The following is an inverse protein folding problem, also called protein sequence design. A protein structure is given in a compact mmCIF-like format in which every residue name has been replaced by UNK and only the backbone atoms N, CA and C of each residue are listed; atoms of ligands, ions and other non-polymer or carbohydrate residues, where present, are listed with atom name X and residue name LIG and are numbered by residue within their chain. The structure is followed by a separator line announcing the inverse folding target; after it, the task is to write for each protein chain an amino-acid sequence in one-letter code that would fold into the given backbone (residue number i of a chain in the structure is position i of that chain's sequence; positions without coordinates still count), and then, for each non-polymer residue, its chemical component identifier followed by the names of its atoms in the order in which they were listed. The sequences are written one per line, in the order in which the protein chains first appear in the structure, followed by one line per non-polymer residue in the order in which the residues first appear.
data_IF_328451495280
#
_entry.id   IF_328451495280
#
_cell.length_a   1.000
_cell.length_b   1.000
_cell.length_c   1.000
_cell.angle_alpha   90.00
_cell.angle_beta   90.00
_cell.angle_gamma   90.00
#
_symmetry.space_group_name_H-M   'P 1'
#
loop_
_entity.id
_entity.type
_entity.pdbx_description
1 polymer ?
#
# COMPACT_ATOMS: atom_id res chain seq x y z
N UNK A 1 10.53 5.41 10.10
CA UNK A 1 11.55 4.60 9.47
C UNK A 1 13.08 4.67 9.50
N UNK A 2 13.14 5.83 9.53
CA UNK A 2 15.21 5.82 9.94
C UNK A 2 15.46 5.24 10.84
N UNK A 3 14.78 4.80 11.96
CA UNK A 3 15.16 3.84 13.04
C UNK A 3 15.60 2.78 13.25
N UNK A 4 15.25 2.23 12.01
CA UNK A 4 15.22 0.72 11.77
C UNK A 4 16.74 0.77 10.89
N UNK A 5 17.18 1.54 10.33
CA UNK A 5 18.51 1.28 9.58
C UNK A 5 19.93 2.20 9.67
N UNK A 6 19.62 2.49 11.13
CA UNK A 6 21.31 3.14 11.37
C UNK A 6 21.79 3.88 10.84
N UNK A 7 23.13 3.76 10.18
CA UNK A 7 23.82 4.31 9.41
C UNK A 7 23.21 4.01 7.71
N UNK A 8 22.09 3.03 7.57
CA UNK A 8 21.87 3.04 6.12
C UNK A 8 20.38 3.91 6.14
N UNK A 9 19.97 5.15 7.06
CA UNK A 9 18.51 5.95 6.86
C UNK A 9 18.46 6.31 5.68
N UNK A 10 19.30 6.74 4.52
CA UNK A 10 19.22 7.37 3.25
C UNK A 10 18.08 5.51 2.26
N UNK A 11 18.32 4.75 2.63
CA UNK A 11 17.26 3.53 2.54
C UNK A 11 16.00 3.75 2.76
N UNK A 12 15.73 4.62 3.76
CA UNK A 12 14.23 4.50 4.05
C UNK A 12 13.64 5.55 3.53
N UNK A 13 13.07 5.08 2.69
CA UNK A 13 11.69 5.89 1.62
C UNK A 13 10.93 6.62 2.24
N UNK A 14 10.44 5.94 3.47
CA UNK A 14 8.79 6.24 3.71
C UNK A 14 7.92 5.29 3.28
N UNK A 15 8.56 4.45 2.50
CA UNK A 15 7.63 2.96 2.35
C UNK A 15 7.05 3.30 1.09
N UNK A 16 7.44 4.15 0.26
CA UNK A 16 7.11 4.52 -1.06
C UNK A 16 6.79 3.35 -2.19
N UNK A 17 7.83 2.52 -1.98
CA UNK A 17 7.60 1.38 -2.87
C UNK A 17 5.97 0.29 -2.80
N UNK A 18 6.18 0.37 -1.21
CA UNK A 18 4.88 -0.14 -0.44
C UNK A 18 3.92 0.33 -0.64
N UNK A 19 3.40 1.46 -0.76
CA UNK A 19 2.41 2.39 -0.68
C UNK A 19 2.43 1.79 -2.28
N UNK A 20 2.70 2.67 -2.95
CA UNK A 20 2.57 2.33 -4.71
C UNK A 20 2.02 0.80 -5.28
N UNK A 21 2.75 -0.02 -4.67
CA UNK A 21 2.54 -1.04 -4.44
C UNK A 21 0.77 -1.29 -4.28
N UNK A 22 0.29 -0.94 -2.97
CA UNK A 22 -0.92 -0.80 -2.38
C UNK A 22 -1.92 -0.44 -3.21
N UNK A 23 -1.73 0.68 -3.40
CA UNK A 23 -2.47 1.57 -4.36
C UNK A 23 -2.73 0.90 -5.75
N UNK A 24 -1.81 0.34 -6.08
CA UNK A 24 -1.99 -0.21 -7.56
C UNK A 24 -2.51 -1.51 -7.30
N UNK A 25 -2.92 -2.18 -6.52
CA UNK A 25 -3.48 -3.84 -6.19
C UNK A 25 -4.48 -3.39 -6.39
N UNK A 26 -4.81 -2.17 -5.29
CA UNK A 26 -6.52 -1.34 -5.31
C UNK A 26 -6.87 -1.48 -5.96
N UNK A 27 -6.11 -0.37 -7.07
CA UNK A 27 -6.97 -0.15 -8.67
C UNK A 27 -7.08 -1.42 -9.25
N UNK A 28 -6.23 -2.62 -9.37
CA UNK A 28 -6.20 -3.15 -10.08
C UNK A 28 -7.25 -4.39 -9.49
N UNK A 29 -7.83 -4.73 -8.28
CA UNK A 29 -8.20 -5.35 -7.75
C UNK A 29 -10.07 -4.97 -7.98
N UNK A 30 -9.95 -3.94 -7.77
CA UNK A 30 -11.75 -3.06 -8.11
C UNK A 30 -11.81 -3.49 -9.74
N UNK A 31 -10.89 -2.63 -10.67
CA UNK A 31 -11.46 -3.18 -12.05
C UNK A 31 -11.98 -4.26 -12.51
N UNK A 32 -10.65 -5.69 -12.13
CA UNK A 32 -10.71 -6.61 -12.43
C UNK A 32 -12.25 -7.53 -11.78
N UNK A 33 -12.82 -6.76 -10.52
CA UNK A 33 -13.90 -7.49 -10.05
C UNK A 33 -15.32 -7.05 -10.73
N UNK A 34 -16.29 -7.32 -10.29
CA UNK A 34 -17.46 -7.21 -10.98
C UNK A 34 -18.16 -6.16 -10.78
N UNK A 35 -18.82 -5.35 -11.60
CA UNK A 35 -19.32 -4.36 -11.66
C UNK A 35 -20.71 -3.76 -10.37
N UNK A 36 -20.51 -2.62 -9.82
CA UNK A 36 -20.94 -1.99 -8.51
C UNK A 36 -22.45 -1.27 -9.45
N UNK A 37 -23.15 -1.71 -9.55
CA UNK A 37 -25.15 -0.47 -9.97
C UNK A 37 -24.43 0.91 -9.30
N UNK A 38 -24.57 0.49 -8.09
CA UNK A 38 -25.51 1.40 -6.36
C UNK A 38 -23.76 1.96 -5.98
N UNK A 39 -23.42 3.29 -6.15
CA UNK A 39 -22.41 4.03 -5.03
C UNK A 39 -22.63 3.63 -3.87
N UNK A 40 -23.59 3.73 -3.12
CA UNK A 40 -24.14 3.56 -1.29
C UNK A 40 -23.44 2.26 -1.08
N UNK A 41 -23.70 1.06 -1.69
CA UNK A 41 -23.24 -0.44 -1.68
C UNK A 41 -21.71 -0.93 -2.21
N UNK A 42 -21.13 -0.08 -2.99
CA UNK A 42 -19.93 -0.15 -3.50
C UNK A 42 -19.36 0.68 -2.41
N UNK A 43 -19.35 1.72 -1.47
CA UNK A 43 -18.90 2.49 -0.52
C UNK A 43 -19.00 1.50 1.00
N UNK A 44 -20.37 1.29 0.94
CA UNK A 44 -20.45 0.54 2.36
C UNK A 44 -19.24 -0.54 2.59
N UNK A 45 -19.14 -1.46 1.24
CA UNK A 45 -18.57 -2.61 0.87
C UNK A 45 -16.90 -1.88 1.80
N UNK A 46 -16.05 -1.22 1.23
CA UNK A 46 -14.75 -0.24 1.35
C UNK A 46 -14.75 -0.09 2.53
N UNK A 47 -15.80 0.35 3.29
CA UNK A 47 -16.19 0.49 4.91
C UNK A 47 -15.92 -0.40 5.26
N UNK A 48 -16.81 -1.54 5.69
CA UNK A 48 -16.77 -2.77 6.27
C UNK A 48 -15.14 -3.38 5.78
N UNK A 49 -14.60 -3.18 5.18
CA UNK A 49 -13.57 -4.43 4.83
C UNK A 49 -12.48 -3.54 5.94
N UNK A 50 -12.21 -1.98 5.83
CA UNK A 50 -11.38 -1.30 6.70
C UNK A 50 -11.47 -0.76 7.69
N UNK A 51 -12.69 -0.43 7.79
CA UNK A 51 -12.89 0.10 9.57
C UNK A 51 -12.97 -0.36 10.37
N UNK A 52 -13.65 -1.43 10.66
CA UNK A 52 -13.32 -2.93 11.95
C UNK A 52 -12.33 -2.71 12.35
N UNK A 53 -10.96 -2.67 11.39
CA UNK A 53 -9.47 -2.80 12.11
C UNK A 53 -8.96 -1.48 12.01
N UNK A 54 -9.27 -0.39 11.42
CA UNK A 54 -9.08 1.47 12.28
C UNK A 54 -9.68 1.68 13.33
N UNK A 55 -10.90 0.79 13.51
CA UNK A 55 -11.53 0.90 15.08
C UNK A 55 -10.73 0.45 15.94
N UNK A 56 -10.34 -1.38 15.61
CA UNK A 56 -9.63 -1.93 16.91
C UNK A 56 -8.25 -0.89 17.28
N UNK A 57 -7.79 -0.40 16.18
CA UNK A 57 -6.41 0.03 16.58
C UNK A 57 -6.45 1.47 16.85
N UNK A 58 -7.56 2.57 16.48
CA UNK A 58 -7.96 3.52 17.50
C UNK A 58 -8.40 3.19 19.29
N UNK A 59 -8.66 2.41 19.24
CA UNK A 59 -9.44 1.58 20.90
C UNK A 59 -7.84 1.03 21.36
N UNK A 60 -6.84 0.31 20.58
CA UNK A 60 -5.48 0.08 21.23
C UNK A 60 -4.65 1.34 21.52
N UNK A 61 -4.70 2.12 20.25
CA UNK A 61 -3.59 3.39 20.37
C UNK A 61 -3.83 4.25 21.03
N UNK A 62 -5.29 4.86 21.56
CA UNK A 62 -5.61 5.58 22.74
C UNK A 62 -5.78 4.97 24.30
N UNK A 63 -5.85 3.73 24.45
CA UNK A 63 -5.48 3.05 25.59
C UNK A 63 -4.22 3.12 26.06
N UNK A 64 -3.33 2.14 25.07
CA UNK A 64 -1.83 1.67 25.52
C UNK A 64 -0.95 2.46 25.22
N UNK A 65 -1.17 3.07 23.84
CA UNK A 65 0.14 3.85 23.36
C UNK A 65 0.88 5.16 23.37
N UNK A 66 -0.32 5.89 24.72
CA UNK A 66 -0.61 7.34 25.02
C UNK A 66 -0.73 8.39 23.64
N UNK A 67 -0.53 7.71 22.37
CA UNK A 67 -0.72 9.06 21.62
C UNK A 67 -1.38 10.14 22.03
N UNK A 68 -0.15 10.78 21.10
CA UNK A 68 -1.02 12.69 21.12
C UNK A 68 -2.09 12.56 20.29
N UNK A 69 -2.72 11.87 19.55
CA UNK A 69 -3.67 11.99 18.84
C UNK A 69 -5.22 11.54 19.36
N UNK A 70 -5.96 11.95 19.24
CA UNK A 70 -7.44 11.58 19.69
C UNK A 70 -8.06 10.76 18.72
N UNK A 71 -8.79 9.49 19.77
CA UNK A 71 -9.37 8.59 19.30
C UNK A 71 -9.99 9.27 17.95
N UNK A 72 -10.57 10.30 18.33
CA UNK A 72 -11.61 10.65 17.12
C UNK A 72 -10.90 10.92 15.98
N UNK A 73 -9.42 11.67 15.77
CA UNK A 73 -8.22 11.62 14.71
C UNK A 73 -7.58 10.06 14.17
N UNK A 74 -7.70 9.42 14.96
CA UNK A 74 -6.92 7.78 14.49
C UNK A 74 -8.35 7.57 14.00
N UNK A 75 -9.47 7.64 14.22
CA UNK A 75 -10.53 6.78 13.58
C UNK A 75 -10.96 7.45 12.13
N UNK A 76 -10.78 8.60 11.85
CA UNK A 76 -10.93 9.38 10.33
C UNK A 76 -9.52 8.68 9.96
N UNK A 77 -8.49 9.21 10.08
CA UNK A 77 -6.72 8.94 9.62
C UNK A 77 -6.57 7.62 9.70
N UNK A 78 -7.25 6.48 10.53
CA UNK A 78 -6.37 5.30 10.57
C UNK A 78 -4.94 5.72 11.37
N UNK A 79 -5.10 6.78 11.83
CA UNK A 79 -3.78 7.19 12.68
C UNK A 79 -2.47 7.37 11.47
N UNK A 80 -2.59 7.72 10.55
CA UNK A 80 -1.86 8.45 9.16
C UNK A 80 -2.72 8.90 7.96
N UNK A 81 -2.05 9.28 7.22
CA UNK A 81 -2.83 10.03 6.10
C UNK A 81 -3.03 8.41 5.04
N UNK A 82 -3.02 7.69 5.09
CA UNK A 82 -3.19 6.31 4.14
C UNK A 82 -4.73 6.15 4.18
N UNK A 83 -4.89 5.95 5.16
CA UNK A 83 -6.35 5.20 5.50
C UNK A 83 -7.51 6.34 4.76
N UNK A 84 -7.43 7.77 5.19
CA UNK A 84 -8.07 8.74 4.67
C UNK A 84 -7.48 8.99 3.37
N UNK A 85 -6.26 8.88 2.51
CA UNK A 85 -5.97 8.77 1.32
C UNK A 85 -6.82 8.00 0.07
N UNK A 86 -6.90 6.46 0.58
CA UNK A 86 -7.53 5.20 0.06
C UNK A 86 -8.77 5.38 -0.09
N UNK A 87 -9.53 5.88 1.41
CA UNK A 87 -11.04 6.48 0.63
C UNK A 87 -11.85 7.28 0.27
N UNK A 88 -11.15 8.25 0.03
CA UNK A 88 -11.20 9.26 -1.36
C UNK A 88 -10.60 8.60 -2.70
N UNK A 89 -9.78 7.83 -2.74
CA UNK A 89 -9.19 7.67 -3.94
C UNK A 89 -10.80 6.57 -4.68
N UNK A 90 -11.35 5.65 -3.42
CA UNK A 90 -12.40 4.69 -3.86
C UNK A 90 -13.64 5.66 -4.59
N UNK A 91 -13.75 6.63 -3.69
CA UNK A 91 -14.73 7.67 -4.31
C UNK A 91 -14.71 8.03 -6.05
N UNK A 92 -13.42 8.93 -6.27
CA UNK A 92 -13.35 9.37 -7.77
C UNK A 92 -13.25 7.69 -8.57
N UNK A 93 -12.42 6.88 -7.79
CA UNK A 93 -12.39 5.43 -8.60
C UNK A 93 -14.05 4.97 -9.18
N UNK A 94 -14.83 5.13 -8.46
CA UNK A 94 -16.36 4.45 -8.72
C UNK A 94 -16.62 5.20 -9.81
N UNK A 95 -17.07 6.70 -10.23
CA UNK A 95 -16.98 7.75 -10.84
C UNK A 95 -16.34 7.85 -12.35
N UNK A 96 -15.20 7.30 -11.91
CA UNK A 96 -14.20 7.00 -13.02
C UNK A 96 -14.37 6.04 -13.77
N UNK A 97 -14.90 4.42 -13.04
CA UNK A 97 -15.19 3.16 -13.67
C UNK A 97 -16.86 3.79 -14.59
N UNK A 98 -17.61 3.88 -13.88
CA UNK A 98 -18.62 4.39 -14.08
C UNK A 98 -18.90 5.53 -15.56
N UNK A 99 -18.22 6.40 -15.44
CA UNK A 99 -18.16 7.50 -16.62
C UNK A 99 -16.98 7.40 -17.51
N UNK A 100 -16.19 7.07 -17.13
CA UNK A 100 -14.63 7.41 -18.25
C UNK A 100 -13.82 6.05 -17.98
N UNK A 101 -14.38 5.07 -17.88
CA UNK A 101 -13.82 3.75 -18.22
C UNK A 101 -13.17 3.40 -19.47
N UNK A 102 -14.04 4.10 -20.89
CA UNK A 102 -13.53 4.26 -22.07
C UNK A 102 -12.33 5.18 -22.37
N UNK A 103 -11.84 6.38 -21.21
CA UNK A 103 -11.17 6.61 -21.53
C UNK A 103 -10.37 7.13 -20.19
N UNK A 104 -9.99 5.70 -19.57
CA UNK A 104 -8.93 5.71 -18.50
C UNK A 104 -7.72 6.24 -18.91
N UNK A 105 -7.01 5.34 -19.95
CA UNK A 105 -5.67 6.21 -20.16
C UNK A 105 -5.33 7.41 -20.24
N UNK A 106 -6.37 8.01 -20.64
CA UNK A 106 -6.47 9.49 -20.99
C UNK A 106 -6.41 10.54 -19.06
N UNK A 107 -7.35 9.53 -18.30
CA UNK A 107 -7.16 10.11 -16.89
C UNK A 107 -6.23 10.10 -16.24
N UNK A 108 -5.55 8.56 -16.94
CA UNK A 108 -4.35 8.00 -16.25
C UNK A 108 -3.37 9.47 -16.51
N UNK A 109 -3.01 9.44 -17.48
CA UNK A 109 -1.86 10.57 -18.09
C UNK A 109 -2.41 12.08 -17.70
N UNK A 110 -3.65 12.53 -18.20
CA UNK A 110 -4.01 14.07 -16.85
C UNK A 110 -3.86 13.89 -15.75
N UNK A 111 -3.68 12.72 -15.37
CA UNK A 111 -3.25 13.03 -13.58
C UNK A 111 -1.78 13.32 -13.12
N UNK A 112 -1.28 12.09 -14.42
CA UNK A 112 0.08 12.76 -14.35
C UNK A 112 0.28 14.31 -14.45
N UNK A 113 0.19 14.39 -15.28
CA UNK A 113 0.49 16.13 -15.89
C UNK A 113 0.08 16.88 -14.85
N UNK A 114 -1.52 16.78 -14.45
CA UNK A 114 -2.12 17.57 -13.03
C UNK A 114 -0.84 17.66 -11.64
N UNK A 115 -0.10 15.97 -11.76
CA UNK A 115 0.98 15.97 -10.46
C UNK A 115 2.04 16.39 -10.91
N UNK A 116 2.97 16.51 -12.39
CA UNK A 116 3.54 17.37 -12.59
C UNK A 116 3.70 18.89 -11.97
N UNK A 117 2.48 19.60 -13.05
CA UNK A 117 2.24 20.87 -12.76
C UNK A 117 1.74 21.27 -11.45
N UNK A 118 1.05 20.32 -10.50
CA UNK A 118 1.47 20.99 -9.26
C UNK A 118 2.66 20.83 -8.21
N UNK A 119 3.86 20.13 -9.20
CA UNK A 119 4.85 19.95 -7.95
C UNK A 119 5.82 21.13 -7.88
N UNK A 120 5.59 22.42 -8.59
CA UNK A 120 6.44 23.54 -8.58
C UNK A 120 6.00 24.33 -7.18
N UNK A 121 4.53 23.94 -6.69
CA UNK A 121 3.67 24.70 -5.73
C UNK A 121 4.02 24.02 -4.60
N UNK A 122 4.14 22.58 -4.52
CA UNK A 122 4.72 22.10 -3.48
C UNK A 122 5.98 22.24 -2.93
N UNK A 123 6.80 23.03 -4.30
CA UNK A 123 8.43 22.23 -3.35
C UNK A 123 9.48 23.78 -2.87
N UNK A 124 8.08 24.92 -2.43
CA UNK A 124 8.59 25.68 -1.62
C UNK A 124 9.78 25.96 -0.37
N UNK A 125 10.23 24.71 -0.61
CA UNK A 125 11.28 24.36 0.94
C UNK A 125 12.23 23.64 0.20
N UNK A 126 13.64 23.85 0.28
CA UNK A 126 14.52 23.07 0.27
C UNK A 126 14.59 21.95 0.56
N UNK A 127 13.77 21.24 1.78
CA UNK A 127 14.36 20.04 2.53
C UNK A 127 12.84 19.26 1.83
N UNK A 128 11.71 19.60 1.18
CA UNK A 128 10.75 19.07 0.39
C UNK A 128 11.31 17.50 -0.24
N UNK A 129 10.25 16.60 0.19
CA UNK A 129 10.25 15.72 -0.04
C UNK A 129 8.96 14.68 -0.40
N UNK A 130 8.79 14.48 -1.95
CA UNK A 130 7.55 13.96 -2.46
C UNK A 130 7.15 12.57 -1.70
N UNK A 131 7.94 11.81 -0.92
CA UNK A 131 7.98 10.79 -0.37
C UNK A 131 7.50 11.36 1.45
N UNK A 132 7.60 11.85 1.55
CA UNK A 132 7.70 12.38 3.35
C UNK A 132 6.25 12.95 3.51
N UNK A 133 6.41 14.13 4.35
CA UNK A 133 4.65 13.75 5.13
C UNK A 133 4.33 15.50 4.51
N UNK A 134 4.27 15.13 3.15
CA UNK A 134 3.26 16.44 2.31
C UNK A 134 1.68 15.61 1.42
N UNK A 135 1.40 16.61 1.26
CA UNK A 135 -0.06 16.32 0.77
C UNK A 135 0.31 16.20 -1.18
N UNK A 136 1.52 16.09 -1.70
CA UNK A 136 1.63 16.23 -2.55
C UNK A 136 1.53 14.51 -3.21
N UNK A 137 1.78 13.47 -1.88
CA UNK A 137 1.49 12.52 -2.14
C UNK A 137 0.54 11.62 -2.29
N UNK A 138 -0.92 12.64 -1.97
CA UNK A 138 -1.73 12.26 -2.28
C UNK A 138 -2.37 12.45 -4.37
N UNK A 139 -1.63 13.32 -4.92
CA UNK A 139 -2.09 13.08 -6.22
C UNK A 139 -1.44 12.16 -7.19
N UNK A 140 0.30 12.17 -6.27
CA UNK A 140 1.06 11.34 -7.30
C UNK A 140 0.54 9.63 -7.09
N UNK A 141 0.59 9.19 -5.76
CA UNK A 141 -0.26 7.96 -5.66
C UNK A 141 -1.36 7.58 -6.19
N UNK A 142 -2.08 8.58 -6.58
CA UNK A 142 -3.34 7.87 -7.16
C UNK A 142 -3.29 7.45 -8.81
N UNK A 143 -1.82 7.86 -9.31
CA UNK A 143 -1.73 7.27 -10.53
C UNK A 143 -1.35 6.04 -10.59
N UNK A 144 -0.38 5.50 -9.38
CA UNK A 144 -0.30 4.13 -8.94
C UNK A 144 -1.70 3.48 -8.81
N UNK A 145 -2.68 4.12 -8.56
CA UNK A 145 -3.84 3.17 -8.50
C UNK A 145 -4.90 2.96 -10.12
N UNK A 146 -4.38 4.13 -10.52
CA UNK A 146 -5.16 4.02 -11.60
C UNK A 146 -4.19 3.63 -12.70
N UNK A 147 -2.90 3.11 -12.63
CA UNK A 147 -2.05 2.26 -13.16
C UNK A 147 -2.34 0.72 -13.26
N UNK A 148 -2.91 0.36 -11.75
CA UNK A 148 -3.29 -0.81 -11.33
C UNK A 148 -4.46 -0.78 -11.89
N UNK A 149 -5.82 0.47 -12.01
CA UNK A 149 -7.15 -0.11 -12.87
C UNK A 149 -6.71 -0.38 -14.15
N UNK A 150 -6.35 0.09 -14.44
CA UNK A 150 -5.59 -0.17 -16.17
C UNK A 150 -5.25 -1.88 -16.62
N UNK A 151 -4.69 -1.99 -15.88
CA UNK A 151 -4.24 -3.42 -15.78
C UNK A 151 -5.12 -4.35 -15.40
N UNK A 152 -5.77 -3.59 -14.33
CA UNK A 152 -7.03 -4.77 -14.07
C UNK A 152 -7.93 -4.80 -14.94
N UNK A 153 -8.36 -4.37 -15.70
CA UNK A 153 -9.31 -3.96 -16.76
C UNK A 153 -8.76 -4.55 -18.26
N UNK A 154 -7.33 -4.26 -18.29
CA UNK A 154 -7.08 -5.15 -19.51
C UNK A 154 -6.96 -7.32 -19.36
N UNK A 155 -6.76 -7.44 -17.90
CA UNK A 155 -6.53 -8.67 -17.76
C UNK A 155 -8.14 -9.03 -17.15
N UNK A 156 -8.98 -8.64 -17.39
CA UNK A 156 -10.43 -9.32 -17.39
C UNK A 156 -10.94 -9.44 -18.53
N UNK A 157 -10.12 -8.65 -19.47
CA UNK A 157 -10.25 -9.11 -21.11
C UNK A 157 -9.24 -9.95 -21.82
N UNK A 158 -8.04 -9.91 -21.55
CA UNK A 158 -7.05 -10.66 -21.71
C UNK A 158 -5.78 -11.54 -20.77
N UNK A 159 -6.15 -12.54 -21.09
CA UNK A 159 -4.78 -13.55 -19.72
C UNK A 159 -3.24 -13.13 -20.37
N UNK A 160 -3.11 -12.85 -19.44
CA UNK A 160 -1.50 -12.44 -19.72
C UNK A 160 -0.49 -13.41 -19.46
N UNK A 161 0.36 -14.47 -20.89
CA UNK A 161 1.19 -15.24 -20.31
C UNK A 161 2.48 -14.70 -20.13
N UNK A 162 3.41 -15.34 -19.40
CA UNK A 162 4.80 -14.86 -19.04
C UNK A 162 5.42 -16.48 -18.83
N UNK A 163 6.22 -16.74 -20.04
CA UNK A 163 6.92 -18.19 -19.83
C UNK A 163 7.78 -17.63 -18.86
N UNK A 164 8.65 -17.29 -18.97
CA UNK A 164 10.20 -16.95 -18.17
C UNK A 164 10.05 -16.08 -17.39
N UNK A 165 10.00 -15.66 -16.12
CA UNK A 165 10.18 -14.49 -15.00
C UNK A 165 11.01 -14.03 -14.77
N UNK A 166 12.49 -14.98 -15.45
CA UNK A 166 13.56 -14.25 -15.43
C UNK A 166 14.16 -12.47 -15.61
N UNK A 167 13.83 -12.55 -16.82
CA UNK A 167 13.86 -11.18 -17.47
C UNK A 167 12.79 -9.73 -16.63
N UNK A 168 12.16 -10.34 -16.40
CA UNK A 168 10.78 -9.29 -15.66
C UNK A 168 11.53 -9.16 -13.80
N UNK A 169 12.09 -9.94 -13.49
CA UNK A 169 12.59 -9.78 -12.08
C UNK A 169 13.74 -8.89 -12.44
N UNK A 170 14.49 -8.82 -13.46
CA UNK A 170 15.63 -8.32 -13.55
C UNK A 170 15.39 -6.65 -13.85
N UNK A 171 14.33 -6.36 -14.56
CA UNK A 171 13.89 -5.00 -14.66
C UNK A 171 13.11 -5.02 -13.65
N UNK A 172 12.36 -5.33 -12.40
CA UNK A 172 12.39 -4.69 -11.11
C UNK A 172 13.16 -4.52 -10.66
N UNK A 173 14.26 -5.31 -10.25
CA UNK A 173 15.67 -5.26 -10.14
C UNK A 173 16.44 -3.79 -10.57
N UNK A 174 16.50 -3.57 -11.10
CA UNK A 174 16.68 -2.21 -12.38
C UNK A 174 16.24 -1.09 -11.68
N UNK A 175 14.85 -1.19 -11.67
CA UNK A 175 14.06 -0.56 -11.72
C UNK A 175 13.92 0.03 -10.07
N UNK A 176 14.02 -1.25 -9.28
CA UNK A 176 14.63 -1.03 -7.92
C UNK A 176 16.06 0.01 -7.36
N UNK A 177 17.19 -0.64 -8.31
CA UNK A 177 18.28 0.19 -8.15
C UNK A 177 18.01 1.88 -8.45
N UNK A 178 17.66 1.81 -9.60
CA UNK A 178 17.81 3.13 -10.28
C UNK A 178 16.43 4.31 -9.13
N UNK A 179 14.95 3.56 -8.99
CA UNK A 179 14.58 4.17 -7.96
C UNK A 179 15.06 4.69 -6.67
N UNK A 180 16.47 4.24 -5.93
CA UNK A 180 17.78 4.54 -4.83
C UNK A 180 18.49 5.37 -5.51
N UNK A 181 19.08 5.18 -6.03
CA UNK A 181 20.01 5.87 -7.44
C UNK A 181 19.38 7.51 -6.93
N UNK A 182 18.20 7.73 -7.45
CA UNK A 182 17.80 8.66 -7.46
C UNK A 182 17.24 9.45 -6.59
N UNK A 183 16.76 8.72 -5.38
CA UNK A 183 16.55 8.72 -3.98
C UNK A 183 18.09 9.61 -3.36
N UNK A 184 18.85 9.03 -3.45
CA UNK A 184 20.25 9.21 -3.03
C UNK A 184 20.89 10.82 -3.85
N UNK A 185 21.00 10.75 -5.32
CA UNK A 185 21.28 11.96 -6.06
C UNK A 185 19.96 12.91 -5.63
N UNK A 186 19.20 13.10 -5.51
CA UNK A 186 18.44 13.60 -4.24
C UNK A 186 18.88 14.63 -2.66
N UNK A 187 19.71 13.63 -2.59
CA UNK A 187 20.14 14.18 -1.43
C UNK A 187 21.72 14.65 -1.51
N UNK A 188 22.63 13.88 -2.24
CA UNK A 188 24.15 14.87 -2.73
C UNK A 188 23.99 15.86 -3.07
N UNK A 189 23.17 15.68 -4.40
CA UNK A 189 23.30 17.42 -5.05
C UNK A 189 22.18 18.50 -5.18
N UNK A 190 21.13 18.54 -4.08
CA UNK A 190 20.35 19.12 -3.55
C UNK A 190 19.27 19.50 -4.77
N UNK A 191 19.15 18.84 -5.70
CA UNK A 191 18.43 19.21 -6.80
C UNK A 191 17.14 18.46 -6.93
N UNK A 192 15.84 18.98 -6.52
CA UNK A 192 15.03 18.88 -6.30
C UNK A 192 14.34 17.87 -7.10
N UNK A 193 13.95 18.01 -8.66
CA UNK A 193 13.32 17.67 -9.72
C UNK A 193 13.78 16.14 -10.15
N UNK A 194 15.28 16.03 -8.98
CA UNK A 194 15.67 14.33 -9.49
C UNK A 194 14.72 13.56 -8.79
N UNK A 195 14.09 14.05 -7.87
CA UNK A 195 12.34 13.87 -7.58
C UNK A 195 11.25 12.62 -8.18
N UNK A 196 11.06 13.99 -9.05
CA UNK A 196 10.09 13.18 -10.58
C UNK A 196 10.65 12.53 -10.78
N UNK A 197 11.88 12.36 -11.36
CA UNK A 197 12.81 11.38 -12.19
C UNK A 197 12.35 9.95 -11.52
N UNK A 198 12.75 10.10 -10.30
CA UNK A 198 12.35 8.63 -9.39
C UNK A 198 11.04 8.51 -9.30
N UNK A 199 10.22 8.67 -9.40
CA UNK A 199 8.24 7.86 -9.97
C UNK A 199 8.31 6.70 -11.43
N UNK A 200 9.63 7.45 -12.44
CA UNK A 200 9.71 6.64 -13.84
C UNK A 200 10.25 4.94 -13.11
N UNK A 201 11.10 4.81 -12.67
CA UNK A 201 11.38 3.30 -12.28
C UNK A 201 10.31 2.97 -10.88
N UNK A 202 9.71 3.33 -10.45
CA UNK A 202 8.89 3.26 -9.10
C UNK A 202 7.22 2.82 -9.97
N UNK A 203 6.76 3.56 -11.36
CA UNK A 203 5.88 2.62 -11.76
C UNK A 203 6.49 1.76 -12.59
N UNK A 204 7.71 1.43 -13.08
CA UNK A 204 8.65 0.16 -13.41
C UNK A 204 8.22 -1.05 -12.40
N UNK A 205 8.64 -0.28 -11.12
CA UNK A 205 8.62 -1.51 -10.41
C UNK A 205 7.16 -2.69 -10.28
N UNK A 206 6.25 -1.54 -10.13
CA UNK A 206 4.96 -1.85 -9.91
C UNK A 206 4.17 -2.64 -11.04
N UNK A 207 4.30 -2.31 -12.19
CA UNK A 207 4.28 -2.70 -13.89
C UNK A 207 5.28 -4.15 -13.81
N UNK A 208 6.47 -4.29 -13.75
CA UNK A 208 7.20 -5.13 -13.61
C UNK A 208 6.98 -6.37 -12.99
N UNK A 209 7.01 -6.09 -11.39
CA UNK A 209 6.52 -7.30 -10.72
C UNK A 209 4.75 -7.61 -10.83
N UNK A 210 3.81 -6.68 -11.33
CA UNK A 210 3.23 -7.52 -11.39
C UNK A 210 2.81 -7.83 -13.09
N UNK A 211 3.49 -8.29 -13.53
CA UNK A 211 4.42 -8.84 -14.89
C UNK A 211 5.04 -10.50 -14.38
N UNK A 212 6.01 -9.93 -13.29
CA UNK A 212 6.92 -11.10 -12.97
C UNK A 212 5.90 -11.91 -11.79
N UNK A 213 4.89 -11.59 -11.08
CA UNK A 213 3.98 -12.66 -10.56
C UNK A 213 2.94 -13.04 -11.69
N UNK A 214 2.89 -12.78 -12.51
CA UNK A 214 2.17 -13.63 -13.44
C UNK A 214 2.81 -14.39 -14.54
N UNK A 215 3.83 -14.69 -14.36
CA UNK A 215 5.07 -15.51 -15.02
C UNK A 215 4.65 -16.98 -14.41
N UNK A 216 5.10 -17.98 -14.92
CA UNK A 216 4.71 -19.58 -14.50
C UNK A 216 5.65 -19.92 -13.52
N UNK A 217 6.54 -19.30 -13.13
CA UNK A 217 7.48 -19.79 -12.14
C UNK A 217 6.51 -19.30 -10.70
N UNK A 218 6.21 -17.96 -10.91
CA UNK A 218 5.88 -17.46 -9.50
C UNK A 218 4.56 -17.99 -9.56
N UNK A 219 3.57 -18.35 -10.61
CA UNK A 219 2.35 -19.05 -10.31
C UNK A 219 2.60 -20.51 -10.01
N UNK A 220 3.23 -21.29 -10.34
CA UNK A 220 3.82 -22.59 -9.77
C UNK A 220 4.74 -22.45 -8.24
N UNK A 221 5.28 -21.27 -7.66
CA UNK A 221 5.10 -20.86 -6.28
C UNK A 221 3.86 -21.24 -5.56
N UNK A 222 2.57 -20.35 -6.01
CA UNK A 222 1.83 -20.06 -5.75
C UNK A 222 0.72 -21.11 -5.01
N UNK A 223 1.07 -21.97 -6.57
CA UNK A 223 0.17 -23.53 -6.65
C UNK A 223 0.46 -24.27 -4.94
N UNK A 224 2.11 -24.54 -4.65
CA UNK A 224 2.11 -24.63 -3.70
C UNK A 224 1.54 -24.62 -2.61
N UNK A 225 0.96 -25.71 -1.96
CA UNK A 225 -0.03 -25.28 -0.54
C UNK A 225 0.47 -24.85 0.31
N UNK A 226 2.29 -24.69 1.11
CA UNK A 226 2.20 -24.24 1.91
C UNK A 226 2.92 -22.68 1.43
N UNK A 227 3.73 -22.52 0.46
CA UNK A 227 4.46 -21.02 0.09
C UNK A 227 2.90 -20.21 -0.23
N UNK A 228 1.33 -20.60 -0.61
CA UNK A 228 0.95 -19.99 -1.29
C UNK A 228 -0.11 -19.80 -0.12
N UNK A 229 -0.17 -20.57 1.13
CA UNK A 229 -0.62 -19.95 2.18
C UNK A 229 -0.22 -18.89 2.73
N UNK A 230 1.54 -19.29 3.31
CA UNK A 230 2.05 -18.02 3.51
C UNK A 230 2.01 -16.62 3.28
N UNK A 231 2.23 -16.90 1.86
CA UNK A 231 1.64 -15.59 1.19
C UNK A 231 0.30 -15.05 0.94
N UNK A 232 -0.68 -15.86 1.15
CA UNK A 232 -1.79 -15.35 1.75
C UNK A 232 -2.29 -15.02 2.84
N UNK A 233 -1.40 -15.40 3.89
CA UNK A 233 -1.90 -14.99 5.27
C UNK A 233 -0.94 -13.70 5.24
N UNK A 234 0.40 -13.34 4.68
CA UNK A 234 0.82 -12.11 5.29
C UNK A 234 0.55 -11.01 4.05
N UNK A 235 -0.01 -11.59 2.51
CA UNK A 235 -0.69 -10.43 1.90
C UNK A 235 -2.36 -10.13 2.54
N UNK A 236 -2.91 -11.11 3.08
CA UNK A 236 -4.05 -10.66 3.97
C UNK A 236 -3.95 -9.53 4.71
N UNK A 237 -2.42 -9.72 5.56
CA UNK A 237 -2.33 -8.41 7.20
C UNK A 237 -2.19 -7.32 6.56
N UNK A 238 -1.90 -6.94 5.02
CA UNK A 238 -1.26 -5.68 4.72
C UNK A 238 -2.21 -4.60 5.24
N UNK A 239 -3.15 -4.42 5.85
CA UNK A 239 -3.38 -3.23 5.82
C UNK A 239 -3.36 -3.20 7.86
N UNK A 240 -2.91 -4.14 8.36
CA UNK A 240 -3.12 -4.52 9.99
C UNK A 240 -1.32 -4.31 10.44
N UNK A 241 -0.60 -5.00 9.31
CA UNK A 241 0.91 -4.32 9.09
C UNK A 241 1.24 -3.23 8.91
N UNK A 242 0.78 -2.31 8.38
CA UNK A 242 0.20 -0.67 7.97
C UNK A 242 0.37 -0.22 9.20
N UNK A 243 -1.01 -0.31 9.93
CA UNK A 243 -1.45 0.44 11.05
C UNK A 243 -0.73 0.23 12.69
N UNK A 244 -0.01 -0.87 12.64
CA UNK A 244 0.94 -1.14 13.78
C UNK A 244 2.08 -1.00 13.59
N UNK A 245 2.82 -1.21 12.18
CA UNK A 245 4.51 -1.29 12.47
C UNK A 245 5.20 0.27 12.75
N UNK A 246 4.29 1.70 12.69
CA UNK A 246 4.86 2.54 13.12
C UNK A 246 5.25 2.56 14.66
N UNK A 247 4.75 1.91 15.44
CA UNK A 247 4.45 1.59 16.98
C UNK A 247 5.26 0.56 17.37
N UNK A 248 5.96 0.16 16.75
CA UNK A 248 6.67 -1.15 16.71
C UNK A 248 8.41 -1.07 16.47
N UNK A 249 8.04 0.06 15.19
CA UNK A 249 9.81 0.93 14.91
C UNK A 249 10.53 1.01 16.39
N UNK A 250 11.39 0.64 16.14
CA UNK A 250 12.68 0.83 17.19
C UNK A 250 14.26 1.02 16.89
N UNK A 251 14.95 1.83 17.26
CA UNK A 251 16.12 1.93 16.96
C UNK A 251 17.30 0.81 17.88
N UNK A 252 16.67 0.62 19.09
CA UNK A 252 17.03 -0.54 20.23
C UNK A 252 17.68 -1.88 19.31
N UNK A 253 17.66 -2.21 18.68
CA UNK A 253 18.05 -3.13 17.76
C UNK A 253 19.13 -2.86 16.94
N UNK A 254 19.33 -2.03 16.41
CA UNK A 254 20.14 -1.32 15.19
C UNK A 254 21.26 -2.28 15.47
N UNK A 255 22.08 -2.53 16.34
CA UNK A 255 23.58 -3.19 16.64
C UNK A 255 22.98 -4.98 16.11
N UNK A 256 22.12 -5.13 15.50
CA UNK A 256 21.75 -6.90 14.88
C UNK A 256 21.37 -6.41 13.49
N UNK A 257 21.98 -5.07 12.71
CA UNK A 257 21.62 -4.77 11.79
C UNK A 257 22.78 -5.91 10.37
N UNK A 258 21.58 -6.53 9.84
CA UNK A 258 20.48 -6.28 9.21
C UNK A 258 19.33 -7.43 10.16
N UNK A 259 19.52 -8.26 10.72
CA UNK A 259 18.68 -9.40 11.45
C UNK A 259 17.63 -8.39 12.17
N UNK A 260 17.79 -7.45 12.89
CA UNK A 260 16.97 -6.62 13.74
C UNK A 260 16.05 -6.28 12.71
N UNK A 261 15.67 -6.12 11.31
CA UNK A 261 14.49 -5.92 10.30
C UNK A 261 13.79 -7.11 10.11
N UNK A 262 14.65 -8.55 10.28
CA UNK A 262 13.69 -9.64 10.31
C UNK A 262 12.68 -10.19 12.02
N UNK A 263 13.42 -9.84 12.77
CA UNK A 263 12.98 -9.70 13.68
C UNK A 263 11.88 -8.65 14.16
N UNK A 264 11.65 -7.58 13.74
CA UNK A 264 10.87 -6.17 13.65
C UNK A 264 9.59 -6.72 12.73
N UNK A 265 10.14 -7.20 11.82
CA UNK A 265 8.73 -7.73 10.69
C UNK A 265 8.43 -9.05 11.62
N UNK A 266 8.83 -9.55 12.10
CA UNK A 266 7.78 -10.83 12.75
C UNK A 266 7.01 -10.41 13.98
N UNK A 267 7.67 -9.40 15.04
CA UNK A 267 6.80 -9.20 15.85
C UNK A 267 5.74 -8.13 14.95
N UNK A 268 6.02 -7.65 13.84
CA UNK A 268 4.90 -6.61 13.15
C UNK A 268 4.10 -7.71 12.77
N UNK A 269 3.92 -8.96 12.27
CA UNK A 269 3.03 -9.68 11.67
C UNK A 269 2.30 -10.25 12.82
N UNK A 270 2.98 -10.77 14.08
CA UNK A 270 2.46 -11.45 15.52
C UNK A 270 0.97 -10.31 16.25
N UNK A 271 1.67 -9.34 16.01
CA UNK A 271 0.84 -7.91 16.08
C UNK A 271 -0.11 -7.49 15.46
N UNK A 272 0.21 -7.94 13.97
CA UNK A 272 -0.98 -7.73 13.31
C UNK A 272 -2.01 -8.47 13.00
N UNK A 273 -1.59 -9.42 13.16
CA UNK A 273 -2.64 -10.71 13.31
C UNK A 273 -3.58 -10.44 14.75
N UNK A 274 -2.95 -10.19 16.10
CA UNK A 274 -3.94 -9.79 17.10
C UNK A 274 -4.56 -8.78 16.74
N UNK A 275 -4.44 -7.52 16.49
CA UNK A 275 -5.35 -6.53 15.77
C UNK A 275 -6.42 -7.22 14.80
N UNK A 276 -6.25 -8.26 13.86
CA UNK A 276 -6.77 -8.47 13.04
C UNK A 276 -8.20 -9.19 13.39
N UNK A 277 -7.71 -9.94 14.30
CA UNK A 277 -8.51 -11.13 15.81
C UNK A 277 -9.88 -10.04 16.16
N UNK A 278 -9.05 -8.91 16.93
CA UNK A 278 -9.68 -7.75 17.53
C UNK A 278 -10.48 -6.95 16.42
N UNK A 279 -10.38 -6.74 15.50
CA UNK A 279 -11.05 -6.49 14.20
C UNK A 279 -12.25 -7.37 13.99
N UNK A 280 -12.25 -8.42 14.08
CA UNK A 280 -13.12 -9.61 14.07
C UNK A 280 -13.75 -9.76 15.16
N UNK A 281 -13.42 -9.57 16.60
CA UNK A 281 -14.83 -9.81 17.43
C UNK A 281 -15.38 -7.86 17.39
N UNK A 282 -14.67 -7.21 17.04
CA UNK A 282 -15.59 -5.89 16.26
C UNK A 282 -16.54 -6.26 15.63
N UNK A 283 -16.23 -6.32 14.53
CA UNK A 283 -17.33 -6.99 13.40
C UNK A 283 -18.36 -7.67 13.72
N UNK A 284 -18.58 -8.42 14.63
CA UNK A 284 -19.03 -9.59 15.32
C UNK A 284 -19.28 -8.90 16.31
N UNK A 285 -19.34 -7.78 17.18
CA UNK A 285 -20.45 -7.05 18.29
C UNK A 285 -21.37 -6.38 17.99
N UNK A 286 -21.40 -6.19 16.40
CA UNK A 286 -23.01 -5.46 16.04
C UNK A 286 -23.41 -6.16 15.14
N UNK A 287 -23.55 -7.43 15.14
CA UNK A 287 -24.28 -8.70 14.30
C UNK A 287 -25.30 -9.50 15.39
N UNK A 288 -26.76 -9.34 15.58
CA UNK A 288 -27.40 -9.94 16.25
C UNK A 288 -27.32 -12.00 16.27
N UNK A 289 -25.83 -12.45 16.48
CA UNK A 289 -25.59 -13.24 16.48
C UNK A 289 -24.69 -13.60 17.66
N UNK A 290 -24.10 -15.05 18.35
CA UNK A 290 -23.52 -15.33 18.87
C UNK A 290 -22.21 -15.29 17.84
N UNK A 291 -21.07 -15.12 19.03
CA UNK A 291 -19.43 -15.19 18.23
C UNK A 291 -18.99 -16.30 18.05
N UNK A 292 -18.39 -16.12 16.54
CA UNK A 292 -18.27 -17.55 15.60
C UNK A 292 -16.46 -16.98 16.17
N UNK A 293 -16.06 -17.79 17.39
CA UNK A 293 -14.51 -17.89 17.46
C UNK A 293 -13.95 -18.32 16.22
N UNK A 294 -13.89 -19.76 15.77
CA UNK A 294 -13.60 -20.14 14.66
C UNK A 294 -13.13 -18.96 13.26
N UNK A 295 -14.29 -18.41 13.29
CA UNK A 295 -13.73 -17.18 12.43
C UNK A 295 -12.89 -16.37 12.90
N UNK A 296 -13.06 -15.42 14.55
CA UNK A 296 -12.12 -14.97 15.12
C UNK A 296 -10.80 -14.88 14.92
N UNK A 297 -10.58 -16.48 15.29
CA UNK A 297 -9.41 -16.84 15.31
C UNK A 297 -8.60 -17.18 13.63
N UNK A 298 -9.39 -17.31 13.12
CA UNK A 298 -9.19 -17.76 11.59
C UNK A 298 -7.92 -17.15 10.81
N UNK A 299 -6.75 -17.84 10.62
CA UNK A 299 -5.35 -17.51 10.08
C UNK A 299 -5.76 -16.66 8.87
N UNK A 300 -6.40 -17.67 7.78
CA UNK A 300 -6.53 -17.52 6.30
C UNK A 300 -7.54 -15.99 6.41
N UNK A 301 -7.25 -15.10 5.53
CA UNK A 301 -8.45 -13.86 4.95
C UNK A 301 -9.51 -14.69 4.68
#
# INVERSE_FOLDING_TARGET
MDLLYGEYSYLATGGAIGDALFFFISGFTIFLGRDYKDFGNYYKRRINRIYPTVFAWATISSIFLHNNKSFIDILITGGSWFVSCIMIYYIFLYFIRKHLIQHLKIVFFTTIAISLSLYPIFREVDTFNIYGDTYYKWVFFFCYMLQGAILGLHSKQNTLYIKSGWLEISKVLLCTIAFYAFCYFKTSIHFNYIQLISLIPLFGITYYLYRWCNSDCVKSLFSNKIIGNIISIIGGLCLEVYLVQSSIFTDKLNFLFPLNILIIFAVVLVCAYLLRCLSRIWAQTFKDCDYNWKEVFKIHP
#
